data_IF_106744941133
#
_entry.id   IF_106744941133
#
_cell.length_a   1.000
_cell.length_b   1.000
_cell.length_c   1.000
_cell.angle_alpha   90.00
_cell.angle_beta   90.00
_cell.angle_gamma   90.00
#
_symmetry.space_group_name_H-M   'P 1'
#
loop_
_entity.id
_entity.type
_entity.pdbx_description
1 polymer ?
#
# COMPACT_ATOMS: atom_id res chain seq x y z
N UNK A 1 29.00 32.24 -39.85
CA UNK A 1 27.65 32.57 -38.96
C UNK A 1 26.83 30.97 -39.36
N UNK A 2 27.09 29.90 -38.50
CA UNK A 2 26.40 28.68 -37.86
C UNK A 2 26.78 27.88 -36.91
N UNK A 3 27.03 28.86 -35.80
CA UNK A 3 28.32 27.96 -34.61
C UNK A 3 27.25 28.46 -33.07
N UNK A 4 26.47 29.02 -33.74
CA UNK A 4 25.59 30.16 -32.10
C UNK A 4 24.67 29.67 -31.96
N UNK A 5 23.79 28.62 -32.90
CA UNK A 5 22.35 28.24 -32.01
C UNK A 5 22.82 26.69 -31.82
N UNK A 6 23.59 25.65 -31.32
CA UNK A 6 23.88 24.76 -30.48
C UNK A 6 23.82 24.63 -29.27
N UNK A 7 24.36 25.99 -28.76
CA UNK A 7 24.80 26.17 -27.15
C UNK A 7 23.22 26.18 -26.57
N UNK A 8 22.61 27.45 -27.23
CA UNK A 8 21.23 27.53 -26.49
C UNK A 8 20.37 25.94 -26.17
N UNK A 9 20.66 25.06 -26.85
CA UNK A 9 19.96 23.64 -26.65
C UNK A 9 20.37 22.96 -25.10
N UNK A 10 21.06 23.38 -24.80
CA UNK A 10 21.95 22.42 -23.63
C UNK A 10 21.13 22.99 -22.18
N UNK A 11 21.53 24.56 -22.32
CA UNK A 11 21.08 24.88 -21.43
C UNK A 11 19.55 24.74 -20.93
N UNK A 12 18.50 24.48 -22.14
CA UNK A 12 17.09 24.57 -22.27
C UNK A 12 17.13 23.08 -22.10
N UNK A 13 17.31 22.06 -22.10
CA UNK A 13 17.55 20.85 -21.40
C UNK A 13 17.63 20.79 -20.40
N UNK A 14 18.89 21.59 -20.06
CA UNK A 14 19.41 20.86 -18.19
C UNK A 14 17.98 21.64 -17.54
N UNK A 15 18.04 22.68 -18.19
CA UNK A 15 16.91 23.58 -17.07
C UNK A 15 15.03 22.53 -17.16
N UNK A 16 15.07 22.43 -18.54
CA UNK A 16 13.37 21.50 -18.42
C UNK A 16 13.81 19.78 -17.95
N UNK A 17 15.15 19.47 -17.43
CA UNK A 17 15.10 18.24 -16.89
C UNK A 17 15.34 18.65 -15.26
N UNK A 18 16.00 19.41 -15.01
CA UNK A 18 15.65 19.66 -13.55
C UNK A 18 14.62 20.31 -13.43
N UNK A 19 13.50 20.77 -14.17
CA UNK A 19 11.97 21.16 -13.91
C UNK A 19 11.48 19.77 -13.89
N UNK A 20 11.59 18.89 -14.41
CA UNK A 20 10.69 17.88 -14.41
C UNK A 20 11.21 16.91 -13.56
N UNK A 21 12.32 16.68 -12.81
CA UNK A 21 12.99 16.37 -11.51
C UNK A 21 12.51 17.19 -10.37
N UNK A 22 12.56 18.14 -10.05
CA UNK A 22 11.69 18.62 -8.84
C UNK A 22 10.34 18.74 -9.11
N UNK A 23 9.73 18.43 -10.00
CA UNK A 23 7.98 18.43 -10.25
C UNK A 23 7.88 16.77 -9.53
N UNK A 24 8.65 16.12 -10.46
CA UNK A 24 8.38 14.54 -9.96
C UNK A 24 8.89 14.29 -8.35
N UNK A 25 9.77 15.36 -8.05
CA UNK A 25 10.46 14.92 -6.37
C UNK A 25 9.40 15.41 -5.65
N UNK A 26 8.48 17.03 -5.96
CA UNK A 26 7.26 17.40 -4.91
C UNK A 26 6.20 16.64 -5.14
N UNK A 27 6.19 15.85 -6.24
CA UNK A 27 5.00 14.59 -6.41
C UNK A 27 5.26 13.54 -5.68
N UNK A 28 6.24 13.06 -5.37
CA UNK A 28 6.75 12.03 -4.76
C UNK A 28 6.55 12.64 -2.96
N UNK A 29 7.09 13.91 -3.02
CA UNK A 29 7.11 14.38 -1.45
C UNK A 29 6.40 14.09 -0.78
N UNK A 30 5.25 14.00 -1.78
CA UNK A 30 3.26 14.49 -1.18
C UNK A 30 2.62 12.68 -1.29
N UNK A 31 3.37 11.57 -0.92
CA UNK A 31 2.68 10.64 -0.70
C UNK A 31 2.89 10.64 0.78
N UNK A 32 1.47 10.41 0.95
CA UNK A 32 1.22 10.28 2.45
C UNK A 32 0.85 8.70 2.15
N UNK A 33 1.72 8.12 3.72
CA UNK A 33 0.83 6.79 3.80
C UNK A 33 -0.22 6.61 4.34
N UNK A 34 -1.33 6.04 3.90
CA UNK A 34 -2.92 6.02 4.72
C UNK A 34 -3.05 5.32 5.56
N UNK A 35 -3.70 5.60 6.74
CA UNK A 35 -3.61 5.13 8.52
C UNK A 35 -3.77 3.56 7.74
N UNK A 36 -3.25 2.78 8.76
CA UNK A 36 -3.40 1.38 8.97
C UNK A 36 -4.96 0.92 9.10
N UNK A 37 -5.57 0.15 8.48
CA UNK A 37 -7.38 0.07 8.79
C UNK A 37 -7.32 -0.56 10.20
N UNK A 38 -8.62 0.60 10.99
CA UNK A 38 -9.16 -0.28 12.20
C UNK A 38 -9.51 -1.57 12.41
N UNK A 39 -9.72 -2.33 11.26
CA UNK A 39 -10.10 -3.50 11.31
C UNK A 39 -9.09 -4.63 11.41
N UNK A 40 -8.35 -4.09 10.67
CA UNK A 40 -6.71 -5.23 10.19
C UNK A 40 -5.75 -4.95 12.33
N UNK A 41 -6.09 -3.77 12.60
CA UNK A 41 -5.86 -4.06 14.44
C UNK A 41 -6.66 -4.89 15.46
N UNK A 42 -7.88 -5.90 14.88
CA UNK A 42 -8.60 -6.52 15.67
C UNK A 42 -8.00 -7.92 15.80
N UNK A 43 -7.82 -8.50 16.92
CA UNK A 43 -7.83 -9.74 17.38
C UNK A 43 -9.24 -10.63 17.20
N UNK A 44 -9.33 -11.58 16.90
CA UNK A 44 -9.96 -12.59 17.21
C UNK A 44 -10.34 -13.73 18.08
N UNK A 45 -11.09 -13.76 18.50
CA UNK A 45 -11.53 -15.12 20.10
C UNK A 45 -12.14 -16.24 19.01
N UNK A 46 -11.93 -17.44 19.66
CA UNK A 46 -12.77 -18.77 19.20
C UNK A 46 -13.89 -18.56 19.83
N UNK A 47 -14.55 -17.77 20.91
CA UNK A 47 -16.10 -18.21 21.74
C UNK A 47 -16.12 -19.35 22.29
N UNK A 48 -14.96 -19.83 22.45
CA UNK A 48 -15.00 -21.60 23.09
C UNK A 48 -15.61 -20.63 25.09
N UNK A 49 -16.71 -21.74 25.37
CA UNK A 49 -16.90 -21.48 27.00
C UNK A 49 -16.56 -22.74 27.42
N UNK A 50 -16.05 -22.58 28.92
CA UNK A 50 -15.88 -23.41 29.77
C UNK A 50 -17.22 -24.84 29.78
N UNK A 51 -16.86 -25.84 29.76
CA UNK A 51 -17.78 -26.71 30.28
C UNK A 51 -18.39 -27.40 28.82
N UNK A 52 -18.05 -26.74 27.39
CA UNK A 52 -18.43 -27.18 26.20
C UNK A 52 -18.01 -28.05 25.66
N UNK A 53 -18.94 -29.20 25.03
CA UNK A 53 -18.63 -30.29 24.51
C UNK A 53 -17.41 -29.60 23.63
N UNK A 54 -16.16 -31.39 23.62
CA UNK A 54 -15.43 -31.05 22.30
C UNK A 54 -15.75 -30.47 20.97
N UNK A 55 -16.78 -31.13 20.49
CA UNK A 55 -17.01 -31.17 18.89
C UNK A 55 -17.49 -29.32 18.57
N UNK A 56 -18.21 -29.17 19.77
CA UNK A 56 -19.02 -28.14 19.83
C UNK A 56 -17.49 -26.93 20.25
N UNK A 57 -16.55 -26.68 20.96
CA UNK A 57 -15.60 -25.97 20.84
C UNK A 57 -14.64 -26.04 20.08
N UNK A 58 -14.43 -27.41 18.93
CA UNK A 58 -14.12 -26.99 17.61
C UNK A 58 -14.49 -26.50 16.46
N UNK A 59 -15.69 -26.65 16.55
CA UNK A 59 -16.47 -25.52 15.58
C UNK A 59 -16.51 -24.09 15.95
N UNK A 60 -16.64 -23.78 17.07
CA UNK A 60 -16.53 -22.40 17.14
C UNK A 60 -15.43 -22.11 16.93
N UNK A 61 -14.08 -22.77 17.26
CA UNK A 61 -12.31 -22.36 17.13
C UNK A 61 -12.05 -21.94 15.99
N UNK A 62 -12.86 -23.26 14.89
CA UNK A 62 -12.85 -23.35 12.99
C UNK A 62 -13.24 -21.77 12.26
N UNK A 63 -14.79 -21.41 13.07
CA UNK A 63 -14.98 -20.57 12.40
C UNK A 63 -14.59 -19.23 12.99
N UNK A 64 -13.93 -19.13 14.34
CA UNK A 64 -12.93 -17.83 14.74
C UNK A 64 -11.58 -17.89 13.72
N UNK A 65 -11.39 -18.97 13.53
CA UNK A 65 -10.20 -19.04 12.49
C UNK A 65 -10.41 -18.48 10.93
N UNK A 66 -11.72 -18.89 10.50
CA UNK A 66 -12.33 -18.65 9.19
C UNK A 66 -12.35 -16.48 8.87
N UNK A 67 -12.95 -15.85 10.22
CA UNK A 67 -12.67 -15.00 10.48
C UNK A 67 -11.87 -14.36 10.51
N UNK A 68 -10.60 -15.00 11.04
CA UNK A 68 -9.23 -14.31 11.67
C UNK A 68 -8.41 -14.47 9.85
N UNK A 69 -8.57 -15.63 9.12
CA UNK A 69 -8.05 -16.25 7.81
C UNK A 69 -8.69 -15.30 6.99
N UNK A 70 -10.07 -14.65 6.91
CA UNK A 70 -10.46 -13.65 6.21
C UNK A 70 -10.60 -12.23 6.30
N UNK A 71 -9.59 -11.36 7.29
CA UNK A 71 -9.07 -10.69 7.94
C UNK A 71 -7.52 -10.53 7.55
N UNK A 72 -6.66 -11.79 7.62
CA UNK A 72 -5.22 -11.05 6.98
C UNK A 72 -5.45 -11.29 5.65
N UNK A 73 -6.09 -12.04 5.05
CA UNK A 73 -6.38 -11.75 3.21
C UNK A 73 -6.65 -10.35 3.13
N UNK A 74 -7.47 -9.79 3.42
CA UNK A 74 -8.50 -8.36 3.45
C UNK A 74 -7.02 -6.98 3.83
N UNK A 75 -6.28 -7.67 5.01
CA UNK A 75 -5.61 -6.47 5.33
C UNK A 75 -4.25 -6.45 4.54
N UNK A 76 -4.14 -7.85 4.14
CA UNK A 76 -2.55 -8.25 3.07
C UNK A 76 -3.11 -7.36 1.60
N UNK A 77 -4.32 -7.95 0.87
CA UNK A 77 -4.47 -6.84 -0.20
C UNK A 77 -4.49 -5.78 -0.16
N UNK A 78 -4.90 -5.10 1.08
CA UNK A 78 -4.15 -3.48 1.16
C UNK A 78 -3.42 -2.99 0.92
N UNK A 79 -2.25 -3.68 1.84
CA UNK A 79 -1.11 -3.30 2.00
C UNK A 79 -0.73 -3.29 0.78
N UNK A 80 -0.84 -4.47 -0.37
CA UNK A 80 -0.58 -4.74 -1.75
C UNK A 80 -1.44 -3.35 -2.26
N UNK A 81 -2.14 -2.84 -2.00
CA UNK A 81 -2.88 -1.90 -3.06
C UNK A 81 -1.87 -0.67 -2.82
N UNK A 82 -1.30 -0.18 -1.26
CA UNK A 82 -0.53 0.34 -0.51
C UNK A 82 1.06 0.72 -1.22
N UNK A 83 1.35 -0.48 -1.62
CA UNK A 83 2.58 -0.38 -2.21
C UNK A 83 2.53 -0.51 -3.61
N UNK A 84 1.67 -0.47 -4.13
CA UNK A 84 1.48 -0.78 -5.91
C UNK A 84 1.66 0.71 -6.02
N UNK A 85 0.83 1.75 -4.96
CA UNK A 85 0.27 2.96 -4.93
C UNK A 85 1.89 4.07 -4.56
N UNK A 86 2.77 3.42 -3.78
CA UNK A 86 4.08 4.31 -3.93
C UNK A 86 4.76 3.57 -4.41
N UNK A 87 4.74 2.93 -5.40
CA UNK A 87 5.57 2.07 -6.14
C UNK A 87 5.47 3.11 -7.18
N UNK A 88 3.99 3.59 -7.56
CA UNK A 88 3.44 4.12 -9.11
C UNK A 88 3.45 3.11 -9.67
N UNK A 89 2.97 2.05 -9.92
CA UNK A 89 2.42 1.39 -10.66
C UNK A 89 0.97 1.37 -10.58
N UNK A 90 0.51 0.83 -11.60
CA UNK A 90 -1.08 0.61 -12.24
C UNK A 90 -2.01 -0.77 -11.30
N UNK A 91 -3.04 0.04 -10.44
CA UNK A 91 -3.53 -1.54 -10.35
C UNK A 91 -4.55 -1.82 -11.40
N UNK A 92 -4.25 -2.87 -11.68
CA UNK A 92 -5.00 -3.75 -12.34
C UNK A 92 -6.21 -4.51 -12.11
#
# INVERSE_FOLDING_TARGET
MCSLILLSGCATVDDRLRAAATQTAETQATRELPDYPTDCRKKERSGVREGEPLDLALLRTDQALGRANARVQRCGQWYQTVQIGFRGEEID
#
